data_IF_170447208969
#
_entry.id   IF_170447208969
#
_cell.length_a   1.000
_cell.length_b   1.000
_cell.length_c   1.000
_cell.angle_alpha   90.00
_cell.angle_beta   90.00
_cell.angle_gamma   90.00
#
_symmetry.space_group_name_H-M   'P 1'
#
loop_
_entity.id
_entity.type
_entity.pdbx_description
1 polymer ?
#
# COMPACT_ATOMS: atom_id res chain seq x y z
N UNK A 1 -6.00 -48.92 -10.53
CA UNK A 1 -4.91 -48.24 -10.20
C UNK A 1 -5.11 -46.69 -10.12
N UNK A 2 -4.99 -45.74 -9.38
CA UNK A 2 -5.71 -44.14 -9.21
C UNK A 2 -4.51 -43.45 -9.72
N UNK A 3 -4.74 -43.15 -11.70
CA UNK A 3 -3.85 -42.19 -11.82
C UNK A 3 -3.33 -41.17 -10.95
N UNK A 4 -1.90 -40.78 -10.24
CA UNK A 4 -1.46 -39.49 -9.60
C UNK A 4 -1.48 -38.67 -10.43
N UNK A 5 -2.89 -37.80 -10.20
CA UNK A 5 -2.96 -36.76 -11.25
C UNK A 5 -2.24 -35.38 -10.45
N UNK A 6 -1.01 -35.38 -11.28
CA UNK A 6 -0.07 -34.28 -11.19
C UNK A 6 -0.43 -32.80 -11.14
N UNK A 7 -0.30 -32.71 -9.90
CA UNK A 7 -1.22 -31.22 -9.57
C UNK A 7 0.14 -30.11 -9.87
N UNK A 8 -0.75 -28.59 -10.61
CA UNK A 8 0.11 -27.61 -10.71
C UNK A 8 -0.07 -26.11 -9.83
N UNK A 9 0.03 -26.17 -8.96
CA UNK A 9 -0.12 -25.10 -7.72
C UNK A 9 0.65 -23.47 -8.09
N UNK A 10 0.02 -22.69 -7.75
CA UNK A 10 0.53 -21.18 -7.76
C UNK A 10 0.24 -20.32 -6.48
N UNK A 11 0.97 -20.64 -5.49
CA UNK A 11 0.84 -20.26 -3.90
C UNK A 11 1.27 -18.68 -4.11
N UNK A 12 0.49 -18.10 -3.21
CA UNK A 12 0.66 -16.67 -2.67
C UNK A 12 -0.01 -16.17 -1.83
N UNK A 13 0.43 -14.94 -1.40
CA UNK A 13 0.25 -14.59 -0.11
C UNK A 13 -0.35 -12.94 -0.48
N UNK A 14 -1.66 -13.01 0.16
CA UNK A 14 -2.27 -11.75 -0.15
C UNK A 14 -3.28 -11.25 0.91
N UNK A 15 -2.60 -10.62 1.88
CA UNK A 15 -2.62 -10.13 3.65
C UNK A 15 -3.18 -8.28 3.02
N UNK A 16 -4.33 -8.31 1.86
CA UNK A 16 -5.78 -7.23 1.66
C UNK A 16 -6.75 -7.98 1.15
N UNK A 17 -7.62 -7.35 0.98
CA UNK A 17 -9.36 -7.43 0.18
C UNK A 17 -9.48 -6.95 -0.79
N UNK A 18 -7.82 -6.63 -1.33
CA UNK A 18 -7.38 -6.56 -3.05
C UNK A 18 -7.43 -8.31 -3.45
N UNK A 19 -7.09 -8.57 -2.85
CA UNK A 19 -6.76 -10.28 -3.10
C UNK A 19 -7.57 -10.68 -3.50
N UNK A 20 -8.60 -11.24 -3.33
CA UNK A 20 -10.34 -11.96 -3.82
C UNK A 20 -10.35 -11.64 -5.39
N UNK A 21 -9.81 -9.81 -5.87
CA UNK A 21 -10.14 -9.85 -7.24
C UNK A 21 -9.43 -10.57 -8.27
N UNK A 22 -8.06 -10.53 -7.74
CA UNK A 22 -6.92 -10.55 -8.35
C UNK A 22 -6.46 -12.22 -8.46
N UNK A 23 -7.18 -13.12 -6.82
CA UNK A 23 -7.42 -14.58 -7.17
C UNK A 23 -8.28 -14.92 -8.29
N UNK A 24 -9.69 -14.41 -8.51
CA UNK A 24 -10.46 -14.58 -9.66
C UNK A 24 -9.70 -14.30 -10.64
N UNK A 25 -8.99 -13.37 -11.43
CA UNK A 25 -8.25 -12.91 -12.48
C UNK A 25 -7.15 -14.27 -12.81
N UNK A 26 -6.40 -14.33 -11.66
CA UNK A 26 -5.18 -15.41 -12.19
C UNK A 26 -5.79 -16.87 -12.05
N UNK A 27 -7.05 -16.98 -11.38
CA UNK A 27 -7.82 -18.38 -11.66
C UNK A 27 -8.54 -18.39 -12.62
N UNK A 28 -8.83 -17.63 -13.73
CA UNK A 28 -9.46 -17.32 -14.61
C UNK A 28 -8.40 -17.08 -16.17
N UNK A 29 -7.02 -16.37 -15.67
CA UNK A 29 -6.12 -16.68 -16.25
C UNK A 29 -5.32 -17.83 -16.28
N UNK A 30 -5.67 -18.58 -15.48
CA UNK A 30 -4.88 -20.11 -15.77
C UNK A 30 -6.34 -21.10 -16.36
N UNK A 31 -6.85 -20.91 -16.82
CA UNK A 31 -8.40 -21.76 -17.16
C UNK A 31 -8.07 -23.09 -16.93
N UNK A 32 -8.30 -23.15 -15.62
CA UNK A 32 -7.73 -24.50 -14.98
C UNK A 32 -6.49 -25.28 -14.55
N UNK A 33 -5.93 -24.36 -15.67
CA UNK A 33 -4.39 -25.55 -15.72
C UNK A 33 -3.27 -25.48 -14.52
N UNK A 34 -3.54 -24.58 -13.76
CA UNK A 34 -3.30 -24.49 -12.05
C UNK A 34 -4.20 -24.08 -11.05
N UNK A 35 -3.50 -24.71 -10.49
CA UNK A 35 -4.44 -24.68 -8.98
C UNK A 35 -4.29 -23.65 -7.92
N UNK A 36 -4.52 -22.38 -7.17
CA UNK A 36 -4.45 -21.57 -6.44
C UNK A 36 -4.25 -21.61 -5.26
N UNK A 37 -3.35 -21.27 -4.25
CA UNK A 37 -3.58 -21.92 -3.05
C UNK A 37 -3.18 -20.26 -1.95
N UNK A 38 -3.34 -20.66 -0.69
CA UNK A 38 -2.48 -19.15 0.29
C UNK A 38 -1.27 -19.86 0.43
N UNK A 39 -0.17 -18.90 0.37
CA UNK A 39 1.33 -19.13 1.08
C UNK A 39 0.83 -20.02 2.72
N UNK A 40 0.10 -19.56 3.22
CA UNK A 40 -0.24 -20.21 4.96
C UNK A 40 -1.22 -21.59 5.17
N UNK A 41 -1.47 -22.17 4.13
CA UNK A 41 -1.90 -23.19 3.19
C UNK A 41 -0.97 -24.05 4.08
N UNK A 42 -1.71 -25.04 4.98
CA UNK A 42 -0.01 -26.35 5.74
C UNK A 42 0.33 -26.93 4.52
N UNK A 43 -0.31 -27.33 3.47
CA UNK A 43 0.57 -28.05 2.81
C UNK A 43 1.30 -27.51 1.78
N UNK A 44 1.02 -26.01 1.40
CA UNK A 44 2.10 -25.58 0.64
C UNK A 44 3.04 -25.03 1.45
N UNK A 45 2.91 -24.99 2.71
CA UNK A 45 3.79 -24.55 4.12
C UNK A 45 4.62 -25.80 4.06
N UNK A 46 4.48 -26.97 3.64
CA UNK A 46 5.35 -28.13 4.32
C UNK A 46 6.04 -28.41 2.77
N UNK A 47 5.42 -28.56 1.34
CA UNK A 47 6.33 -28.62 0.29
C UNK A 47 7.25 -27.30 -0.16
N UNK A 48 6.90 -26.45 0.57
CA UNK A 48 7.79 -25.34 0.28
C UNK A 48 8.86 -25.28 1.57
N UNK A 49 9.10 -25.77 2.70
CA UNK A 49 9.42 -25.96 3.23
C UNK A 49 10.93 -27.31 2.92
N UNK A 50 10.38 -28.44 2.19
CA UNK A 50 10.87 -29.54 1.71
C UNK A 50 12.04 -28.94 0.66
N UNK A 51 11.57 -27.44 0.15
CA UNK A 51 12.14 -27.49 -1.40
C UNK A 51 13.29 -25.91 -0.81
N UNK A 52 12.76 -25.19 0.38
CA UNK A 52 13.61 -23.81 0.55
C UNK A 52 14.23 -24.05 2.27
N UNK A 53 13.78 -24.89 2.96
CA UNK A 53 14.28 -25.21 3.99
C UNK A 53 13.32 -24.17 4.82
N UNK A 54 13.80 -24.45 6.19
CA UNK A 54 12.59 -23.76 7.25
C UNK A 54 11.88 -22.55 7.32
N UNK A 55 13.01 -21.41 6.52
CA UNK A 55 11.96 -20.24 6.52
C UNK A 55 12.67 -19.73 4.95
N UNK A 56 11.19 -20.60 4.22
CA UNK A 56 11.28 -20.10 2.58
C UNK A 56 10.97 -18.69 2.35
N UNK A 57 11.49 -18.00 1.50
CA UNK A 57 11.67 -16.67 0.74
C UNK A 57 9.90 -15.97 0.40
N UNK A 58 9.51 -15.16 1.83
CA UNK A 58 7.93 -13.96 1.68
C UNK A 58 7.94 -14.24 -0.10
N UNK A 59 7.49 -15.07 -1.21
CA UNK A 59 7.10 -14.64 -2.66
C UNK A 59 6.35 -15.28 -2.96
N UNK A 60 5.64 -15.52 -4.48
CA UNK A 60 4.64 -16.24 -4.73
C UNK A 60 5.58 -17.31 -5.15
N UNK A 61 5.11 -18.73 -5.19
CA UNK A 61 5.71 -19.87 -5.07
C UNK A 61 4.60 -20.75 -6.30
N UNK A 62 5.32 -21.29 -7.37
CA UNK A 62 4.86 -22.19 -7.95
C UNK A 62 5.15 -23.36 -7.83
N UNK A 63 4.53 -24.41 -7.64
CA UNK A 63 4.75 -25.77 -7.18
C UNK A 63 3.87 -26.83 -8.07
N UNK A 64 4.81 -28.01 -8.25
CA UNK A 64 4.40 -29.21 -9.54
C UNK A 64 4.59 -30.32 -8.04
N UNK A 65 3.50 -30.92 -7.66
CA UNK A 65 3.41 -31.90 -6.88
C UNK A 65 2.93 -33.05 -7.91
N UNK A 66 3.44 -33.94 -8.07
CA UNK A 66 4.07 -35.98 -8.75
C UNK A 66 4.23 -36.38 -7.23
N UNK A 67 3.02 -37.34 -6.95
CA UNK A 67 3.24 -38.41 -6.20
C UNK A 67 3.43 -37.59 -4.60
N UNK A 68 4.41 -38.34 -3.95
CA UNK A 68 5.74 -37.45 -2.84
C UNK A 68 6.46 -36.59 -3.29
N UNK A 69 6.87 -36.51 -4.82
CA UNK A 69 7.65 -35.55 -5.27
C UNK A 69 7.33 -33.85 -5.19
N UNK A 70 7.90 -33.06 -4.59
CA UNK A 70 7.33 -31.45 -4.69
C UNK A 70 8.51 -31.09 -5.27
N UNK A 71 8.06 -30.27 -6.62
CA UNK A 71 9.03 -29.00 -6.93
C UNK A 71 8.78 -27.67 -7.13
N UNK A 72 9.47 -27.03 -6.20
CA UNK A 72 8.63 -25.32 -6.37
C UNK A 72 9.99 -24.51 -7.00
N UNK A 73 9.53 -23.35 -7.20
CA UNK A 73 10.29 -22.29 -8.01
C UNK A 73 9.06 -20.55 -7.65
N UNK A 74 10.44 -19.88 -7.50
CA UNK A 74 10.19 -19.08 -6.32
C UNK A 74 10.95 -17.65 -8.12
N UNK A 75 10.49 -16.23 -7.67
CA UNK A 75 10.62 -15.11 -8.52
C UNK A 75 11.09 -15.73 -10.47
N UNK A 76 11.69 -15.43 -10.47
CA UNK A 76 12.01 -15.60 -12.06
C UNK A 76 12.50 -17.11 -12.53
N UNK A 77 12.37 -17.88 -11.80
CA UNK A 77 12.68 -19.55 -11.96
C UNK A 77 11.19 -19.91 -12.32
N UNK A 78 10.12 -19.47 -11.80
CA UNK A 78 8.79 -19.38 -12.00
C UNK A 78 8.36 -19.77 -13.43
N UNK A 79 9.11 -18.36 -14.27
CA UNK A 79 9.09 -18.19 -15.98
C UNK A 79 8.84 -19.16 -16.69
N UNK A 80 10.16 -20.13 -16.97
CA UNK A 80 10.49 -21.46 -17.93
C UNK A 80 8.99 -22.69 -17.49
N UNK A 81 8.86 -23.00 -16.33
CA UNK A 81 7.37 -24.16 -16.14
C UNK A 81 6.43 -23.26 -16.32
N UNK A 82 6.08 -22.12 -15.92
CA UNK A 82 4.89 -21.75 -16.49
C UNK A 82 4.77 -21.48 -17.60
N UNK A 83 5.77 -20.94 -18.43
CA UNK A 83 5.63 -20.45 -20.32
C UNK A 83 5.73 -22.14 -20.88
N UNK A 84 5.98 -23.75 -20.28
CA UNK A 84 5.69 -25.17 -20.70
C UNK A 84 4.48 -25.28 -20.26
N UNK A 85 3.94 -24.45 -19.30
CA UNK A 85 2.46 -25.26 -19.19
C UNK A 85 1.77 -24.50 -19.52
N UNK A 86 1.13 -23.56 -19.11
CA UNK A 86 0.03 -22.35 -19.90
C UNK A 86 0.46 -22.18 -21.23
N UNK A 87 1.33 -21.58 -22.01
CA UNK A 87 2.23 -21.45 -22.74
C UNK A 87 2.32 -19.31 -22.69
N UNK A 88 2.87 -18.91 -23.73
CA UNK A 88 3.22 -17.56 -23.70
C UNK A 88 2.65 -16.40 -23.27
N UNK A 89 1.12 -16.46 -23.55
CA UNK A 89 -0.14 -15.58 -23.32
C UNK A 89 -0.85 -15.73 -22.26
N UNK A 90 -0.69 -17.01 -21.87
CA UNK A 90 -1.35 -16.88 -20.06
C UNK A 90 -0.52 -17.03 -19.28
N UNK A 91 1.32 -17.29 -19.46
CA UNK A 91 2.30 -17.04 -18.29
C UNK A 91 2.32 -15.71 -18.61
N UNK A 92 2.42 -15.03 -19.92
CA UNK A 92 2.20 -13.40 -19.68
C UNK A 92 1.30 -12.87 -19.11
N UNK A 93 0.35 -13.05 -19.06
CA UNK A 93 -0.95 -12.82 -18.32
C UNK A 93 -0.70 -12.83 -16.58
N UNK A 94 -0.50 -14.03 -16.51
CA UNK A 94 -0.15 -14.49 -14.77
C UNK A 94 1.31 -13.61 -14.52
N UNK A 95 1.82 -13.48 -14.90
CA UNK A 95 3.16 -12.75 -14.86
C UNK A 95 2.85 -11.29 -14.35
N UNK A 96 2.08 -10.82 -15.62
CA UNK A 96 1.39 -9.17 -15.58
C UNK A 96 0.76 -9.21 -13.56
N UNK A 97 -0.20 -10.25 -13.65
CA UNK A 97 -0.83 -10.00 -12.15
C UNK A 97 -0.12 -9.90 -11.31
N UNK A 98 0.95 -11.27 -11.10
CA UNK A 98 1.72 -11.24 -10.32
C UNK A 98 3.34 -10.32 -9.99
N UNK A 99 3.27 -9.11 -11.43
CA UNK A 99 3.82 -8.21 -11.26
C UNK A 99 3.28 -7.03 -10.88
N UNK A 100 2.08 -6.74 -11.08
CA UNK A 100 1.02 -5.78 -10.15
C UNK A 100 0.84 -5.81 -8.30
N UNK A 101 0.77 -7.26 -8.24
CA UNK A 101 1.04 -7.63 -6.91
C UNK A 101 2.05 -6.98 -6.21
N UNK A 102 2.82 -7.44 -6.80
CA UNK A 102 4.90 -6.41 -6.36
C UNK A 102 4.85 -6.06 -6.61
N UNK A 103 4.08 -4.64 -7.56
CA UNK A 103 4.08 -3.11 -7.72
C UNK A 103 3.36 -3.00 -5.82
N UNK A 104 2.34 -3.14 -5.99
CA UNK A 104 1.05 -3.14 -5.18
C UNK A 104 2.01 -3.45 -3.75
N UNK A 105 2.51 -4.34 -3.82
CA UNK A 105 3.30 -4.59 -1.89
C UNK A 105 4.29 -3.36 -2.27
N UNK A 106 4.90 -3.42 -2.96
CA UNK A 106 6.28 -2.13 -2.95
C UNK A 106 6.04 -0.82 -3.39
N UNK A 107 4.48 -1.21 -3.44
CA UNK A 107 3.52 0.97 -3.40
C UNK A 107 3.63 1.09 -4.51
N UNK A 108 4.09 0.71 -5.72
CA UNK A 108 3.90 0.85 -7.16
C UNK A 108 2.33 1.09 -7.36
N UNK A 109 1.57 2.12 -7.89
CA UNK A 109 0.30 2.22 -8.86
C UNK A 109 0.76 1.32 -9.95
N UNK A 110 -1.00 1.14 -10.03
CA UNK A 110 -1.08 0.03 -11.52
C UNK A 110 -1.52 1.21 -12.42
N UNK A 111 -0.45 1.57 -13.36
CA UNK A 111 -1.03 2.43 -14.66
C UNK A 111 -2.47 1.67 -15.22
N UNK A 112 -3.19 3.07 -15.32
CA UNK A 112 -4.59 2.92 -15.79
C UNK A 112 -4.19 2.10 -17.71
N UNK A 113 -4.78 1.45 -18.24
CA UNK A 113 -4.40 0.53 -19.15
C UNK A 113 -5.39 1.91 -20.23
N UNK A 114 -4.53 2.91 -20.86
CA UNK A 114 -5.28 3.97 -22.12
C UNK A 114 -4.16 3.31 -23.13
N UNK A 115 -5.77 2.38 -23.99
CA UNK A 115 -4.39 2.07 -25.38
C UNK A 115 -4.05 3.54 -25.89
N UNK A 116 -2.78 3.24 -26.50
CA UNK A 116 -2.21 3.69 -27.16
C UNK A 116 -1.12 2.89 -28.25
N UNK A 117 -1.69 3.52 -29.25
CA UNK A 117 -1.31 2.76 -30.66
C UNK A 117 0.27 3.23 -30.89
N UNK A 118 0.72 1.29 -30.91
CA UNK A 118 1.93 1.21 -30.87
C UNK A 118 2.72 1.73 -32.72
N UNK A 119 3.49 2.79 -32.55
CA UNK A 119 3.39 3.77 -34.14
C UNK A 119 4.78 2.43 -34.51
N UNK A 120 4.45 2.35 -35.99
CA UNK A 120 5.81 1.57 -36.83
C UNK A 120 7.02 1.77 -37.00
N UNK A 121 7.58 2.76 -35.97
CA UNK A 121 9.09 3.44 -35.61
C UNK A 121 9.01 2.80 -34.30
N UNK A 122 8.80 1.72 -33.56
CA UNK A 122 9.20 1.40 -32.64
C UNK A 122 9.89 -0.18 -32.53
N UNK A 123 9.24 -0.80 -33.79
CA UNK A 123 9.98 -2.04 -34.03
C UNK A 123 11.04 -2.45 -34.31
N UNK A 124 12.07 -1.84 -34.88
CA UNK A 124 13.01 -1.89 -35.46
C UNK A 124 14.08 -1.75 -34.81
N UNK A 125 14.19 -1.68 -33.37
CA UNK A 125 15.31 -1.60 -32.16
C UNK A 125 15.35 -2.51 -31.65
N UNK A 126 14.60 -3.98 -31.72
CA UNK A 126 14.86 -5.24 -31.32
C UNK A 126 14.91 -6.21 -31.99
N UNK A 127 16.34 -5.87 -32.98
CA UNK A 127 16.69 -7.39 -33.68
C UNK A 127 18.46 -7.06 -33.43
N UNK A 128 18.18 -8.22 -32.34
CA UNK A 128 19.91 -8.81 -32.21
C UNK A 128 20.52 -8.40 -30.87
N UNK A 129 20.98 -8.95 -29.77
CA UNK A 129 21.82 -9.55 -29.48
C UNK A 129 21.40 -9.09 -27.68
N UNK A 130 22.13 -10.17 -27.02
CA UNK A 130 22.08 -10.09 -25.44
C UNK A 130 23.11 -8.50 -24.68
N UNK A 131 22.52 -8.44 -23.84
CA UNK A 131 23.16 -7.16 -22.76
C UNK A 131 22.58 -5.80 -22.27
N UNK A 132 21.78 -5.69 -21.33
CA UNK A 132 22.54 -6.29 -19.89
C UNK A 132 21.31 -5.57 -18.64
N UNK A 133 20.76 -6.99 -18.33
CA UNK A 133 20.25 -7.07 -17.12
C UNK A 133 20.94 -6.35 -16.12
N UNK A 134 21.29 -5.38 -15.35
CA UNK A 134 22.41 -5.45 -14.28
C UNK A 134 21.14 -4.56 -13.12
N UNK A 135 21.08 -5.48 -11.83
CA UNK A 135 20.45 -4.85 -10.87
C UNK A 135 20.19 -5.89 -9.87
N UNK A 136 20.96 -6.38 -9.22
CA UNK A 136 21.55 -6.93 -7.90
C UNK A 136 20.73 -7.72 -7.06
N UNK A 137 21.17 -9.14 -6.39
CA UNK A 137 20.86 -10.15 -5.52
C UNK A 137 21.67 -9.26 -4.41
N UNK A 138 20.95 -8.91 -3.67
CA UNK A 138 21.45 -8.95 -2.20
C UNK A 138 20.64 -9.54 -0.79
N UNK A 139 21.29 -11.09 -0.40
CA UNK A 139 20.45 -11.36 0.99
C UNK A 139 20.92 -10.17 1.93
N UNK A 140 20.21 -10.26 3.42
CA UNK A 140 20.77 -10.05 4.41
C UNK A 140 19.81 -8.89 4.78
N UNK A 141 19.33 -9.14 6.23
CA UNK A 141 18.25 -8.11 7.00
C UNK A 141 18.58 -6.76 6.53
N UNK A 142 17.51 -6.21 5.89
CA UNK A 142 17.55 -4.85 5.59
C UNK A 142 16.38 -3.57 5.78
N UNK A 143 16.95 -2.37 6.67
CA UNK A 143 15.93 -1.51 6.91
C UNK A 143 15.99 -0.27 5.66
N UNK A 144 15.98 -1.04 4.80
CA UNK A 144 15.95 -0.09 3.03
C UNK A 144 14.51 -0.14 2.54
N UNK A 145 13.83 -0.47 2.73
CA UNK A 145 12.02 -0.80 1.72
C UNK A 145 11.26 0.48 2.14
N UNK A 146 11.28 0.80 3.31
CA UNK A 146 10.48 1.90 4.16
C UNK A 146 10.69 3.34 3.76
N UNK A 147 12.19 3.57 3.74
CA UNK A 147 13.06 4.86 3.51
C UNK A 147 12.86 4.76 2.03
N UNK A 148 13.22 3.51 0.84
CA UNK A 148 12.73 3.53 -0.30
C UNK A 148 11.17 3.82 -0.60
N UNK A 149 10.05 3.39 0.00
CA UNK A 149 8.79 3.75 -0.38
C UNK A 149 7.93 5.45 0.04
N UNK A 150 8.83 6.43 0.62
CA UNK A 150 8.52 7.00 1.26
C UNK A 150 8.84 8.55 0.19
N UNK A 151 10.74 8.24 -0.59
CA UNK A 151 11.62 8.75 -1.14
C UNK A 151 10.91 8.13 -2.82
N UNK A 152 10.32 6.83 -2.80
CA UNK A 152 9.15 6.54 -3.72
C UNK A 152 8.01 7.63 -3.92
N UNK A 153 7.60 7.54 -3.30
CA UNK A 153 6.06 8.38 -2.95
C UNK A 153 6.48 9.89 -3.73
N UNK A 154 7.29 10.16 -3.29
CA UNK A 154 7.79 12.30 -3.48
C UNK A 154 7.88 11.94 -4.80
N UNK A 155 9.05 10.99 -4.94
CA UNK A 155 9.69 11.07 -6.21
C UNK A 155 8.29 10.88 -7.73
N UNK A 156 7.34 9.80 -7.14
CA UNK A 156 6.33 9.39 -8.12
C UNK A 156 5.67 10.73 -8.23
N UNK A 157 5.22 11.89 -7.36
CA UNK A 157 4.67 12.01 -7.01
C UNK A 157 5.16 13.89 -7.59
N UNK A 158 5.95 14.29 -7.68
CA UNK A 158 7.27 14.80 -8.72
C UNK A 158 7.22 14.66 -10.41
N UNK A 159 7.24 13.27 -10.39
CA UNK A 159 7.34 12.68 -11.83
C UNK A 159 5.67 13.00 -12.40
N UNK A 160 4.73 12.75 -11.69
CA UNK A 160 3.32 12.75 -12.12
C UNK A 160 2.65 14.00 -11.45
N UNK A 161 3.43 15.31 -11.32
CA UNK A 161 2.81 16.49 -10.77
C UNK A 161 1.54 16.92 -11.42
N UNK A 162 1.00 16.54 -12.80
CA UNK A 162 0.42 17.39 -13.91
C UNK A 162 -1.04 16.45 -13.92
N UNK A 163 -0.71 14.89 -13.50
CA UNK A 163 -1.81 14.55 -13.26
C UNK A 163 -1.75 13.59 -11.77
N UNK A 164 -1.81 14.14 -10.81
CA UNK A 164 -1.91 13.34 -9.50
C UNK A 164 -3.18 13.29 -9.11
N UNK A 165 -3.83 12.10 -9.05
CA UNK A 165 -5.04 11.66 -8.36
C UNK A 165 -6.19 13.07 -7.90
N UNK A 166 -7.48 13.11 -8.19
CA UNK A 166 -8.26 14.43 -7.66
C UNK A 166 -9.03 14.11 -7.27
N UNK A 167 -9.78 12.60 -7.19
CA UNK A 167 -10.97 11.88 -6.43
C UNK A 167 -10.43 11.46 -5.11
N UNK A 168 -11.24 11.85 -4.34
CA UNK A 168 -11.12 10.91 -3.01
C UNK A 168 -10.70 9.23 -3.07
N UNK A 169 -11.25 8.81 -3.67
CA UNK A 169 -11.46 7.13 -3.71
C UNK A 169 -9.83 6.77 -4.32
N UNK A 170 -9.79 7.36 -5.27
CA UNK A 170 -8.62 7.13 -6.12
C UNK A 170 -6.98 7.67 -5.36
N UNK A 171 -7.33 8.48 -4.02
CA UNK A 171 -6.13 8.86 -3.20
C UNK A 171 -6.27 7.74 -1.92
N UNK A 172 -7.55 7.31 -1.75
CA UNK A 172 -7.59 6.12 -0.64
C UNK A 172 -6.93 4.94 -0.82
N UNK A 173 -7.14 4.56 -2.42
CA UNK A 173 -6.20 3.22 -2.89
C UNK A 173 -4.87 3.27 -2.86
N UNK A 174 -4.14 4.42 -2.62
CA UNK A 174 -2.98 4.29 -2.41
C UNK A 174 -2.07 3.88 -1.04
N UNK A 175 -1.04 3.67 -0.62
CA UNK A 175 -0.32 3.61 0.32
C UNK A 175 0.03 4.67 1.17
N UNK A 176 -0.24 4.73 2.64
CA UNK A 176 0.16 6.21 3.11
C UNK A 176 0.61 6.87 2.83
N UNK A 177 2.46 6.16 2.55
CA UNK A 177 3.05 6.76 2.41
C UNK A 177 2.88 8.03 0.60
N UNK A 178 2.15 7.56 0.09
CA UNK A 178 1.29 8.11 -1.24
C UNK A 178 0.67 9.31 -0.40
N UNK A 179 -0.68 8.62 0.25
CA UNK A 179 -1.23 9.33 0.17
C UNK A 179 -1.21 10.81 0.86
N UNK A 180 -0.36 10.91 1.89
CA UNK A 180 0.86 12.11 2.07
C UNK A 180 1.62 12.96 1.49
N UNK A 181 2.43 12.00 0.13
CA UNK A 181 2.78 13.08 -0.56
C UNK A 181 1.84 13.65 -1.27
N UNK A 182 0.60 12.74 -1.96
CA UNK A 182 -0.12 13.52 -2.82
C UNK A 182 -0.79 14.54 -2.20
N UNK A 183 -1.54 14.53 -0.51
CA UNK A 183 -2.24 15.60 -0.21
C UNK A 183 -1.23 16.61 0.07
N UNK A 184 0.04 16.38 0.40
CA UNK A 184 1.36 17.48 0.57
C UNK A 184 1.15 18.38 -0.92
N UNK A 185 0.88 18.44 -1.98
CA UNK A 185 1.16 18.96 -3.30
C UNK A 185 -0.36 19.19 -3.48
N UNK A 186 -1.77 19.00 -2.97
CA UNK A 186 -3.02 19.49 -3.29
C UNK A 186 -3.28 21.08 -2.73
N UNK A 187 -4.07 21.78 -3.32
CA UNK A 187 -4.35 23.38 -3.19
C UNK A 187 -5.19 23.23 -1.76
N UNK A 188 -5.59 24.65 -0.82
CA UNK A 188 -6.41 24.52 0.23
C UNK A 188 -7.75 24.00 -0.37
N UNK A 189 -8.48 23.91 -1.08
CA UNK A 189 -9.52 23.50 -1.27
C UNK A 189 -9.95 22.67 -2.02
N UNK A 190 -8.81 21.93 -2.45
CA UNK A 190 -8.54 19.96 -2.39
C UNK A 190 -8.66 19.24 -1.62
N UNK A 191 -7.56 19.97 -0.50
CA UNK A 191 -7.57 19.66 0.73
C UNK A 191 -9.13 19.57 1.35
N UNK A 192 -9.53 20.38 1.76
CA UNK A 192 -11.15 21.33 2.20
C UNK A 192 -11.86 19.45 1.91
N UNK A 193 -11.97 19.85 0.25
CA UNK A 193 -12.98 18.47 -0.53
C UNK A 193 -12.86 17.17 0.01
N UNK A 194 -11.15 17.06 -0.26
CA UNK A 194 -10.65 15.78 0.15
C UNK A 194 -11.36 15.21 2.17
N UNK A 195 -11.20 16.10 2.89
CA UNK A 195 -11.54 16.22 4.88
C UNK A 195 -13.09 16.03 4.35
N UNK A 196 -13.82 16.85 3.80
CA UNK A 196 -15.51 17.19 3.64
C UNK A 196 -15.86 15.63 3.48
N UNK A 197 -15.44 15.37 2.02
CA UNK A 197 -16.13 13.72 1.76
C UNK A 197 -15.37 12.46 3.08
N UNK A 198 -14.52 12.54 3.46
CA UNK A 198 -13.41 11.78 4.45
C UNK A 198 -14.77 11.25 5.70
N UNK A 199 -15.22 12.87 6.13
CA UNK A 199 -16.28 12.79 7.08
C UNK A 199 -17.65 12.65 7.07
N UNK A 200 -17.93 13.02 5.99
CA UNK A 200 -19.60 11.87 5.23
C UNK A 200 -19.15 10.54 4.84
N UNK A 201 -18.37 9.99 4.50
CA UNK A 201 -18.26 8.47 4.31
C UNK A 201 -18.16 8.00 5.75
N UNK A 202 -17.58 8.63 7.31
CA UNK A 202 -17.21 8.21 8.06
C UNK A 202 -18.64 8.04 8.96
N UNK A 203 -19.03 9.11 8.36
CA UNK A 203 -20.54 9.35 9.36
C UNK A 203 -21.75 7.91 8.62
N UNK A 204 -21.34 7.92 7.47
CA UNK A 204 -22.01 6.87 7.48
C UNK A 204 -21.85 5.29 7.21
N UNK A 205 -20.50 5.02 7.66
CA UNK A 205 -19.95 3.88 7.88
C UNK A 205 -20.32 3.67 9.53
N UNK A 206 -20.66 4.45 9.87
CA UNK A 206 -20.26 4.57 11.25
C UNK A 206 -21.87 5.36 11.84
N UNK A 207 -23.26 4.94 11.91
CA UNK A 207 -24.47 5.83 12.29
C UNK A 207 -24.77 5.49 13.64
N UNK A 208 -24.36 4.80 14.38
CA UNK A 208 -24.22 4.76 16.08
C UNK A 208 -22.91 5.48 16.67
N UNK A 209 -23.24 6.49 16.46
CA UNK A 209 -22.65 7.87 17.64
C UNK A 209 -23.06 8.39 18.28
N UNK A 210 -22.50 8.77 19.58
CA UNK A 210 -22.82 9.11 20.58
C UNK A 210 -23.41 10.81 20.48
N UNK A 211 -24.36 11.82 20.99
CA UNK A 211 -24.36 12.88 21.02
C UNK A 211 -23.45 14.03 21.09
N UNK A 212 -22.45 13.73 21.74
CA UNK A 212 -21.16 14.30 21.64
C UNK A 212 -20.59 13.82 20.87
N UNK A 213 -20.02 12.84 19.96
CA UNK A 213 -19.54 12.13 19.04
C UNK A 213 -19.91 13.01 17.17
N UNK A 214 -21.81 13.39 17.67
CA UNK A 214 -21.94 13.49 16.41
C UNK A 214 -21.85 15.19 16.41
N UNK A 215 -21.76 16.13 17.83
CA UNK A 215 -21.24 17.27 17.80
C UNK A 215 -19.85 17.57 16.97
N UNK A 216 -19.18 16.74 17.80
CA UNK A 216 -17.37 16.74 17.09
C UNK A 216 -17.43 16.23 15.23
N UNK A 217 -18.63 15.73 15.31
CA UNK A 217 -18.43 15.88 13.56
C UNK A 217 -19.14 16.79 12.96
N UNK A 218 -19.54 17.10 13.43
CA UNK A 218 -20.39 18.51 12.78
C UNK A 218 -19.63 19.56 12.77
N UNK A 219 -18.78 19.69 13.68
CA UNK A 219 -17.44 20.98 14.11
C UNK A 219 -16.65 20.24 13.31
N UNK A 220 -16.26 19.39 13.23
CA UNK A 220 -14.88 18.51 11.88
C UNK A 220 -15.49 19.06 10.31
N UNK A 221 -17.04 18.89 10.11
CA UNK A 221 -17.25 19.28 8.87
C UNK A 221 -17.55 20.70 8.60
N UNK A 222 -17.91 21.62 9.62
CA UNK A 222 -17.68 22.61 9.43
C UNK A 222 -15.84 23.74 9.16
N UNK A 223 -15.49 22.81 10.02
CA UNK A 223 -14.04 22.58 9.48
C UNK A 223 -13.13 22.24 8.15
N UNK A 224 -13.81 21.42 8.08
CA UNK A 224 -13.02 20.71 6.62
C UNK A 224 -13.60 21.82 5.62
N UNK A 225 -14.98 22.05 5.91
CA UNK A 225 -15.74 22.96 4.61
C UNK A 225 -14.91 24.04 4.10
N UNK A 226 -14.35 24.54 5.64
CA UNK A 226 -13.66 26.07 4.84
C UNK A 226 -12.28 25.76 4.33
N UNK A 227 -11.78 26.01 3.23
CA UNK A 227 -10.28 26.27 2.27
C UNK A 227 -9.33 27.04 3.30
N UNK A 228 -10.14 27.97 3.70
CA UNK A 228 -9.12 29.18 4.50
C UNK A 228 -7.98 28.52 5.37
N UNK A 229 -8.86 26.81 6.11
CA UNK A 229 -8.31 26.22 7.50
C UNK A 229 -7.15 25.35 6.73
N UNK A 230 -6.86 25.69 5.38
CA UNK A 230 -5.94 24.89 4.83
C UNK A 230 -4.63 25.77 4.11
N UNK A 231 -5.19 27.13 4.06
CA UNK A 231 -4.13 27.89 3.62
C UNK A 231 -2.99 28.01 4.19
N UNK A 232 -2.93 28.39 5.46
CA UNK A 232 -1.87 28.35 6.76
C UNK A 232 -0.32 27.12 6.17
N UNK A 233 0.67 27.75 5.67
CA UNK A 233 1.76 27.21 5.67
C UNK A 233 2.27 26.54 7.44
N UNK A 234 2.88 27.92 8.23
CA UNK A 234 3.35 27.61 9.63
C UNK A 234 2.42 26.69 10.64
N UNK A 235 1.30 27.63 10.94
CA UNK A 235 0.42 27.19 11.76
C UNK A 235 -1.04 26.35 11.42
N UNK A 236 -1.77 25.54 11.75
CA UNK A 236 -2.89 25.40 12.34
C UNK A 236 -3.91 26.45 12.44
N UNK A 237 -5.39 26.59 12.13
CA UNK A 237 -5.87 27.91 13.11
C UNK A 237 -6.24 27.72 14.20
N UNK A 238 -6.82 28.18 15.01
CA UNK A 238 -7.66 28.05 16.57
C UNK A 238 -8.63 27.09 16.07
N UNK A 239 -9.20 26.75 15.05
CA UNK A 239 -10.73 26.02 15.03
C UNK A 239 -10.29 24.65 15.06
N UNK A 240 -8.90 24.39 13.62
CA UNK A 240 -8.87 23.30 13.60
C UNK A 240 -7.57 22.69 15.17
N UNK A 241 -6.88 23.32 16.09
CA UNK A 241 -6.64 23.25 17.53
C UNK A 241 -7.50 22.48 18.34
N UNK A 242 -8.96 23.34 18.51
CA UNK A 242 -10.10 23.02 19.48
C UNK A 242 -10.88 21.79 18.71
N UNK A 243 -10.92 21.59 17.70
CA UNK A 243 -11.32 20.43 16.87
C UNK A 243 -10.84 19.29 17.38
N UNK A 244 -9.38 19.05 17.42
CA UNK A 244 -8.62 18.29 17.94
C UNK A 244 -8.62 17.90 19.20
N UNK A 245 -8.65 18.77 20.43
CA UNK A 245 -8.83 18.45 21.47
C UNK A 245 -10.34 18.15 21.73
N UNK A 246 -11.19 18.37 21.19
CA UNK A 246 -12.61 18.27 21.01
C UNK A 246 -12.90 16.45 20.68
N UNK A 247 -12.43 16.51 19.64
CA UNK A 247 -12.19 15.17 19.25
C UNK A 247 -11.57 13.80 19.76
N UNK A 248 -10.52 14.21 20.62
CA UNK A 248 -9.75 13.48 21.34
C UNK A 248 -10.25 13.15 22.40
N UNK A 249 -11.42 13.93 22.98
CA UNK A 249 -12.36 13.97 24.13
C UNK A 249 -13.74 12.96 24.35
N UNK A 250 -14.08 13.33 22.98
CA UNK A 250 -15.12 12.53 22.41
C UNK A 250 -15.25 10.79 22.27
N UNK A 251 -14.03 11.21 21.12
CA UNK A 251 -13.74 9.48 20.48
C UNK A 251 -12.44 8.71 21.00
N UNK A 252 -11.90 9.79 21.93
CA UNK A 252 -10.40 8.88 22.29
C UNK A 252 -9.79 9.28 21.60
N UNK A 253 -8.52 8.41 21.39
CA UNK A 253 -7.18 9.14 20.80
C UNK A 253 -6.77 8.30 19.48
N UNK A 254 -7.09 7.14 19.71
CA UNK A 254 -7.24 6.09 18.37
C UNK A 254 -8.16 6.15 17.54
N UNK A 255 -9.81 6.81 17.85
CA UNK A 255 -10.36 6.98 16.79
C UNK A 255 -10.99 8.69 16.63
N UNK A 256 -10.40 9.28 17.00
CA UNK A 256 -9.98 10.64 16.61
C UNK A 256 -9.25 10.35 15.55
N UNK A 257 -7.84 9.72 15.74
CA UNK A 257 -6.90 10.14 14.64
C UNK A 257 -7.62 9.70 13.23
N UNK A 258 -8.34 7.98 13.64
CA UNK A 258 -9.36 7.58 12.24
C UNK A 258 -9.91 8.74 11.96
N UNK A 259 -10.81 9.63 12.55
CA UNK A 259 -11.72 10.76 12.37
C UNK A 259 -11.17 11.68 11.36
N UNK A 260 -10.43 12.03 12.09
CA UNK A 260 -9.30 13.27 11.67
C UNK A 260 -8.36 13.35 11.55
N UNK A 261 -6.95 12.36 11.27
CA UNK A 261 -6.12 12.78 11.06
C UNK A 261 -5.65 11.36 10.02
N UNK A 262 -6.18 10.76 9.52
CA UNK A 262 -5.93 8.93 8.56
C UNK A 262 -6.72 9.93 8.11
N UNK A 263 -6.52 10.33 6.63
CA UNK A 263 -7.43 10.21 5.11
C UNK A 263 -7.16 8.83 4.46
N UNK A 264 -8.62 8.24 4.70
CA UNK A 264 -9.29 7.35 4.28
C UNK A 264 -9.07 6.49 5.19
N UNK A 265 -9.28 4.55 5.01
CA UNK A 265 -8.69 3.80 5.78
C UNK A 265 -7.31 3.29 6.93
N UNK A 266 -7.47 3.35 7.89
CA UNK A 266 -6.25 3.12 8.72
C UNK A 266 -5.52 1.83 7.76
N UNK A 267 -4.07 2.04 7.57
CA UNK A 267 -3.11 0.87 7.12
C UNK A 267 -3.03 0.31 8.07
N UNK A 268 -2.63 -1.16 8.51
CA UNK A 268 -1.95 -2.03 9.11
C UNK A 268 -0.98 -1.90 8.97
N UNK A 269 0.00 -1.57 9.94
CA UNK A 269 1.36 -1.37 10.19
C UNK A 269 2.30 -2.50 9.42
N UNK A 270 2.57 -2.77 8.82
CA UNK A 270 3.77 -3.54 8.61
C UNK A 270 4.82 -3.89 9.64
N UNK A 271 4.81 -5.25 9.88
CA UNK A 271 5.71 -5.07 11.44
C UNK A 271 6.88 -5.35 11.46
N UNK A 272 7.67 -4.95 10.36
CA UNK A 272 9.40 -5.00 9.99
C UNK A 272 10.02 -3.91 9.53
N UNK A 273 10.64 -2.94 10.01
CA UNK A 273 10.90 -1.72 10.07
C UNK A 273 12.49 -1.53 9.12
N UNK A 274 11.80 -0.53 7.98
CA UNK A 274 13.53 -0.03 7.61
C UNK A 274 13.44 1.62 7.87
N UNK A 275 13.84 2.54 7.40
CA UNK A 275 14.01 4.13 8.35
C UNK A 275 13.17 4.59 7.72
N UNK A 276 11.93 5.15 8.47
CA UNK A 276 10.91 5.72 7.52
C UNK A 276 10.74 7.04 7.58
N UNK A 277 10.24 7.48 6.43
CA UNK A 277 10.30 8.94 6.77
C UNK A 277 8.96 9.46 7.53
N UNK A 278 9.46 10.45 8.22
CA UNK A 278 8.72 10.80 9.48
C UNK A 278 6.92 10.99 9.26
N UNK A 279 6.73 9.97 10.24
CA UNK A 279 5.21 9.50 9.81
C UNK A 279 3.90 9.91 11.15
N UNK A 280 4.21 10.70 11.80
CA UNK A 280 3.61 11.55 12.92
C UNK A 280 4.22 12.90 13.39
N UNK A 281 3.31 13.76 13.51
CA UNK A 281 3.87 15.08 14.21
C UNK A 281 3.89 15.27 16.34
N UNK A 282 4.74 15.75 16.36
CA UNK A 282 4.74 15.80 17.88
C UNK A 282 4.08 16.81 18.52
N UNK A 283 3.50 17.79 17.65
CA UNK A 283 2.79 18.23 17.68
C UNK A 283 1.01 18.35 17.67
N UNK A 284 0.58 17.89 17.12
CA UNK A 284 -0.84 16.70 16.55
C UNK A 284 -0.55 15.27 16.89
N UNK A 285 -0.64 14.63 17.91
CA UNK A 285 -0.09 13.15 17.87
C UNK A 285 -1.42 12.03 17.97
N UNK A 286 -1.35 11.59 16.86
CA UNK A 286 -2.00 10.16 16.78
C UNK A 286 -2.09 8.91 16.56
N UNK A 287 -0.23 8.41 17.36
CA UNK A 287 0.06 7.32 17.35
C UNK A 287 -0.73 6.25 17.88
N UNK A 288 -0.69 5.35 17.47
CA UNK A 288 -1.87 4.68 17.87
C UNK A 288 -1.86 3.58 19.71
N UNK A 289 -2.19 3.22 20.13
CA UNK A 289 -1.99 2.64 21.54
C UNK A 289 -1.24 3.26 22.12
N UNK A 290 -0.43 2.45 23.39
CA UNK A 290 0.50 3.26 23.64
C UNK A 290 2.21 4.68 22.90
N UNK A 291 1.79 4.18 21.65
CA UNK A 291 2.83 5.21 21.32
C UNK A 291 2.39 6.44 21.31
N UNK A 292 4.09 7.09 20.70
CA UNK A 292 4.02 9.12 21.19
C UNK A 292 4.90 9.15 19.78
N UNK A 293 4.73 10.46 19.73
CA UNK A 293 5.54 10.88 18.18
C UNK A 293 7.10 10.98 18.69
N UNK A 294 8.05 10.75 18.91
CA UNK A 294 9.44 10.67 19.10
C UNK A 294 10.25 11.55 17.98
N UNK A 295 10.11 12.77 18.14
CA UNK A 295 10.63 13.32 17.79
C UNK A 295 12.09 13.70 16.52
N UNK A 296 12.44 13.61 15.14
CA UNK A 296 13.43 13.28 14.54
C UNK A 296 14.29 11.36 14.95
N UNK A 297 13.34 10.54 15.75
CA UNK A 297 13.87 9.41 16.25
C UNK A 297 13.97 8.77 14.16
N UNK A 298 15.25 7.98 14.39
CA UNK A 298 16.02 7.02 12.99
C UNK A 298 16.03 8.42 12.12
N UNK A 299 16.49 9.55 12.58
CA UNK A 299 16.66 10.48 11.33
C UNK A 299 15.57 10.64 10.31
N UNK A 300 14.31 10.41 10.51
CA UNK A 300 13.52 10.34 9.51
C UNK A 300 13.32 11.68 8.69
N UNK A 301 13.04 11.77 7.73
CA UNK A 301 13.12 12.63 6.54
C UNK A 301 11.59 13.36 6.77
N UNK A 302 11.68 14.99 7.37
CA UNK A 302 10.42 15.89 7.37
C UNK A 302 9.70 16.08 6.10
N UNK A 303 8.39 15.97 6.93
CA UNK A 303 7.25 16.55 5.51
C UNK A 303 6.77 17.39 6.16
N UNK A 304 6.18 18.48 4.91
CA UNK A 304 6.11 20.02 5.58
C UNK A 304 4.36 19.83 5.90
N UNK A 305 3.67 19.35 5.49
CA UNK A 305 2.09 18.45 5.59
C UNK A 305 2.28 17.11 5.49
N UNK A 306 1.12 16.36 5.92
CA UNK A 306 0.37 15.34 6.04
C UNK A 306 0.15 14.59 7.46
N UNK A 307 0.68 14.96 7.98
CA UNK A 307 0.53 14.39 9.34
C UNK A 307 -0.59 15.56 10.63
N UNK A 308 -1.06 14.85 11.71
CA UNK A 308 -1.86 15.79 12.25
C UNK A 308 -3.26 15.59 11.96
N UNK A 309 -3.89 16.63 12.78
CA UNK A 309 -5.32 17.06 12.69
C UNK A 309 -5.29 17.63 10.97
N UNK A 310 -6.32 16.86 10.15
CA UNK A 310 -6.14 17.11 8.89
C UNK A 310 -4.93 17.32 8.04
N UNK A 311 -4.08 16.44 8.36
CA UNK A 311 -2.55 16.36 8.09
C UNK A 311 -1.59 17.58 7.36
N UNK A 312 -2.25 18.75 8.27
CA UNK A 312 -1.74 20.47 8.21
C UNK A 312 -0.49 20.34 9.07
N UNK A 313 0.00 19.25 9.87
CA UNK A 313 1.02 19.58 10.56
C UNK A 313 2.30 18.90 9.90
N UNK A 314 3.49 19.28 10.20
CA UNK A 314 4.95 18.62 9.90
C UNK A 314 4.36 17.15 10.10
N UNK A 315 5.42 16.71 9.28
CA UNK A 315 6.00 15.21 10.14
C UNK A 315 6.76 15.10 10.22
N UNK A 316 7.47 15.11 11.53
CA UNK A 316 8.41 15.31 12.40
C UNK A 316 8.99 14.21 13.15
N UNK A 317 7.81 12.84 13.39
CA UNK A 317 8.95 12.06 14.14
C UNK A 317 8.50 10.79 14.10
N UNK A 318 8.73 9.58 14.31
CA UNK A 318 8.12 8.18 14.36
C UNK A 318 7.40 7.82 15.67
N UNK A 319 6.46 7.20 15.51
CA UNK A 319 5.40 6.87 16.33
C UNK A 319 6.22 5.54 17.28
N UNK A 320 7.20 5.96 18.20
CA UNK A 320 7.34 4.60 19.29
C UNK A 320 6.49 4.76 20.39
N UNK A 321 7.14 3.32 21.19
CA UNK A 321 6.61 2.77 22.22
C UNK A 321 6.98 3.42 23.59
N UNK A 322 6.00 4.59 24.18
CA UNK A 322 6.18 5.04 25.69
C UNK A 322 6.75 3.85 27.03
N UNK A 323 8.01 3.67 27.30
CA UNK A 323 7.99 3.29 28.34
C UNK A 323 7.34 3.79 29.49
#
# INVERSE_FOLDING_TARGET
MSDEKQRWILAFDGSCATCQEISDAIAQACDGKLEVLPLDNPQVRYWRAAKFGEDPPNAPTLLRIEGAEARAWTGPTMTPPLLRRLGARSTLRVLRSLGALRRQANGHPLESTESNTLGRAGFLRLGGGAALATGIVLFGKTPALAEQRCAAARRWVEANANNLPTTYDEIIAYPMAYRRAIYAKLSPERRSEFWSRHLRRYRTENPEVTTEQKQVLDEAAAVAANPRNFESRDEPTRAVRNLEENAKAAFGKDESGRVIATLGPAERRPREAAQPACECSNESEYCPDRNYCQYKSSNCVFQDKGCGTFGLYVCNGLCEYGG
#
